data_IF_141403665536
#
_entry.id   IF_141403665536
#
_cell.length_a   1.000
_cell.length_b   1.000
_cell.length_c   1.000
_cell.angle_alpha   90.00
_cell.angle_beta   90.00
_cell.angle_gamma   90.00
#
_symmetry.space_group_name_H-M   'P 1'
#
loop_
_entity.id
_entity.type
_entity.pdbx_description
1 polymer ?
#
# COMPACT_ATOMS: atom_id res chain seq x y z
N UNK A 1 8.19 6.72 2.95
CA UNK A 1 7.24 5.84 3.35
C UNK A 1 7.51 4.62 3.32
N UNK A 2 8.12 4.15 1.92
CA UNK A 2 8.77 3.03 1.10
C UNK A 2 9.39 1.35 2.21
N UNK A 3 10.22 2.24 3.08
CA UNK A 3 10.73 1.36 4.19
C UNK A 3 9.70 0.77 4.54
N UNK A 4 8.78 1.42 5.20
CA UNK A 4 7.89 1.25 6.37
C UNK A 4 6.69 -0.12 5.63
N UNK A 5 6.63 0.20 3.91
CA UNK A 5 5.43 -0.56 3.37
C UNK A 5 6.06 -1.70 3.13
N UNK A 6 7.87 -1.95 2.46
CA UNK A 6 8.51 -3.02 2.21
C UNK A 6 8.28 -3.82 3.19
N UNK A 7 8.39 -3.55 4.72
CA UNK A 7 8.61 -4.66 5.90
C UNK A 7 7.43 -4.83 6.16
N UNK A 8 6.73 -4.42 5.96
CA UNK A 8 5.00 -4.48 6.35
C UNK A 8 4.72 -5.27 5.03
N UNK A 9 4.86 -5.56 4.00
CA UNK A 9 4.65 -6.02 2.57
C UNK A 9 5.30 -7.77 3.15
N UNK A 10 6.65 -7.66 3.25
CA UNK A 10 7.55 -8.80 4.17
C UNK A 10 6.90 -9.93 5.12
N UNK A 11 6.35 -8.66 5.97
CA UNK A 11 5.97 -9.43 7.50
C UNK A 11 4.47 -10.02 7.38
N UNK A 12 3.71 -9.08 6.95
CA UNK A 12 2.29 -9.16 6.87
C UNK A 12 1.48 -9.22 5.79
N UNK A 13 1.95 -7.90 4.37
CA UNK A 13 0.54 -7.87 3.58
C UNK A 13 0.72 -9.24 2.48
N UNK A 14 1.95 -9.22 2.30
CA UNK A 14 2.05 -10.45 1.61
C UNK A 14 1.48 -11.65 1.87
N UNK A 15 1.10 -12.41 3.00
CA UNK A 15 0.44 -13.55 3.69
C UNK A 15 -1.04 -13.06 3.48
N UNK A 16 -1.71 -11.92 3.84
CA UNK A 16 -2.98 -11.37 3.68
C UNK A 16 -3.45 -11.23 1.95
N UNK A 17 -2.06 -10.71 1.24
CA UNK A 17 -2.42 -10.43 -0.18
C UNK A 17 -2.71 -11.93 -0.56
N UNK A 18 -1.69 -12.89 -0.65
CA UNK A 18 -2.09 -14.46 -0.77
C UNK A 18 -3.42 -14.83 -0.33
N UNK A 19 -3.81 -14.80 0.91
CA UNK A 19 -5.41 -14.72 1.01
C UNK A 19 -6.36 -14.64 0.37
N UNK A 20 -6.36 -13.01 -0.42
CA UNK A 20 -7.25 -12.56 -0.29
C UNK A 20 -7.65 -12.55 -2.05
N UNK A 21 -6.22 -12.34 -2.68
CA UNK A 21 -5.93 -12.69 -4.46
C UNK A 21 -5.15 -14.00 -4.46
N UNK A 22 -5.52 -14.77 -4.23
CA UNK A 22 -4.82 -16.49 -4.73
C UNK A 22 -4.33 -16.44 -6.00
N UNK A 23 -2.96 -17.08 -6.35
CA UNK A 23 -2.46 -16.73 -7.76
C UNK A 23 -3.69 -18.02 -8.62
N UNK A 24 -3.97 -19.02 -7.17
CA UNK A 24 -5.03 -20.25 -7.92
C UNK A 24 -5.95 -19.78 -8.83
N UNK A 25 -6.92 -18.56 -8.46
CA UNK A 25 -7.87 -18.54 -8.65
C UNK A 25 -7.65 -17.77 -10.22
N UNK A 26 -6.43 -17.62 -10.48
CA UNK A 26 -6.19 -16.99 -12.26
C UNK A 26 -5.29 -18.19 -12.73
N UNK A 27 -5.08 -19.94 -12.41
CA UNK A 27 -4.75 -20.23 -13.07
C UNK A 27 -5.20 -20.73 -14.32
N UNK A 28 -6.60 -20.54 -14.53
CA UNK A 28 -7.66 -21.67 -14.99
C UNK A 28 -7.53 -20.53 -16.39
N UNK A 29 -6.93 -19.50 -16.27
CA UNK A 29 -6.54 -18.48 -17.54
C UNK A 29 -5.46 -18.83 -18.39
N UNK A 30 -4.58 -19.68 -17.73
CA UNK A 30 -3.42 -20.41 -18.60
C UNK A 30 -3.42 -21.68 -18.91
N UNK A 31 -4.35 -22.20 -18.52
CA UNK A 31 -4.37 -23.85 -18.54
C UNK A 31 -4.49 -23.70 -20.28
N UNK A 32 -5.15 -23.31 -21.06
CA UNK A 32 -5.37 -23.20 -22.68
C UNK A 32 -3.89 -23.01 -23.79
N UNK A 33 -2.74 -22.62 -23.46
CA UNK A 33 -1.89 -22.45 -23.89
C UNK A 33 -1.15 -23.61 -24.35
N UNK A 34 -1.13 -24.78 -24.01
CA UNK A 34 -0.48 -26.06 -24.97
C UNK A 34 -0.99 -26.87 -24.41
N UNK A 35 -1.20 -27.73 -25.43
CA UNK A 35 -2.11 -29.24 -25.33
C UNK A 35 -1.11 -30.61 -24.73
N UNK A 36 0.07 -30.07 -24.28
CA UNK A 36 1.39 -31.00 -23.85
C UNK A 36 1.31 -30.89 -21.94
N UNK A 37 0.82 -29.51 -21.88
CA UNK A 37 0.80 -29.94 -20.46
C UNK A 37 0.00 -29.72 -19.73
N UNK A 38 -0.57 -30.55 -19.22
CA UNK A 38 -1.74 -30.32 -17.96
C UNK A 38 -1.85 -29.74 -17.11
N UNK A 39 -1.94 -28.46 -16.90
CA UNK A 39 -2.17 -28.16 -15.22
C UNK A 39 -3.63 -28.20 -15.02
N UNK A 40 -3.48 -29.10 -13.56
CA UNK A 40 -4.59 -29.60 -13.47
C UNK A 40 -5.37 -28.03 -12.78
N UNK A 41 -6.77 -27.71 -13.80
CA UNK A 41 -7.77 -26.97 -13.61
C UNK A 41 -8.41 -27.27 -12.25
N UNK A 42 -8.03 -26.48 -11.85
CA UNK A 42 -8.65 -26.48 -10.17
C UNK A 42 -9.70 -25.32 -10.28
N UNK A 43 -10.67 -26.01 -10.33
CA UNK A 43 -12.05 -25.28 -10.60
C UNK A 43 -12.60 -24.48 -8.71
N UNK A 44 -11.98 -23.26 -8.88
CA UNK A 44 -12.16 -22.45 -7.65
C UNK A 44 -13.72 -22.71 -7.38
N UNK A 45 -13.75 -23.57 -6.10
CA UNK A 45 -15.39 -24.04 -5.40
C UNK A 45 -15.61 -23.18 -4.96
N UNK A 46 -14.80 -21.68 -4.20
CA UNK A 46 -15.16 -20.57 -3.70
C UNK A 46 -15.91 -19.43 -4.20
N UNK A 47 -16.88 -19.51 -3.50
CA UNK A 47 -17.42 -18.13 -4.10
C UNK A 47 -16.73 -16.76 -4.45
N UNK A 48 -15.91 -16.96 -3.38
CA UNK A 48 -14.89 -15.80 -3.34
C UNK A 48 -13.66 -15.93 -4.76
N UNK A 49 -12.86 -16.90 -4.49
CA UNK A 49 -12.16 -17.48 -5.38
C UNK A 49 -12.64 -17.27 -7.21
N UNK A 50 -14.04 -17.47 -7.33
CA UNK A 50 -15.09 -16.93 -8.60
C UNK A 50 -15.18 -15.32 -9.25
N UNK A 51 -15.30 -14.80 -7.78
CA UNK A 51 -15.37 -13.21 -7.68
C UNK A 51 -13.75 -12.70 -8.01
N UNK A 52 -12.58 -12.92 -7.24
CA UNK A 52 -11.25 -12.79 -7.52
C UNK A 52 -10.87 -13.33 -8.77
N UNK A 53 -11.05 -14.03 -9.46
CA UNK A 53 -10.69 -13.75 -10.66
C UNK A 53 -11.09 -12.94 -11.96
N UNK A 54 -12.27 -12.23 -12.05
CA UNK A 54 -12.36 -11.05 -12.77
C UNK A 54 -11.79 -9.79 -12.12
N UNK A 55 -10.69 -9.94 -11.37
CA UNK A 55 -10.36 -8.50 -11.08
C UNK A 55 -9.30 -8.32 -12.18
N UNK A 56 -8.93 -7.33 -12.28
CA UNK A 56 -7.84 -7.00 -13.40
C UNK A 56 -6.64 -7.10 -12.63
N UNK A 57 -5.86 -8.06 -13.24
CA UNK A 57 -4.35 -8.06 -13.36
C UNK A 57 -3.51 -8.06 -14.06
N UNK A 58 -2.22 -7.36 -13.91
CA UNK A 58 -1.06 -7.53 -15.21
C UNK A 58 -0.70 -8.95 -15.68
N UNK A 59 0.30 -8.87 -16.86
CA UNK A 59 0.25 -10.75 -17.06
C UNK A 59 0.77 -10.98 -16.24
N UNK A 60 0.81 -12.39 -15.85
CA UNK A 60 1.32 -13.09 -14.69
C UNK A 60 2.67 -13.68 -15.37
N UNK A 61 4.06 -13.57 -14.65
CA UNK A 61 4.94 -14.49 -15.17
C UNK A 61 5.13 -15.45 -14.94
N UNK A 62 5.46 -16.02 -16.19
CA UNK A 62 5.82 -17.81 -15.78
C UNK A 62 6.60 -18.67 -15.09
N UNK A 63 7.43 -18.10 -14.78
CA UNK A 63 8.02 -18.92 -13.39
C UNK A 63 7.57 -18.76 -11.89
N UNK A 64 6.36 -17.46 -11.94
CA UNK A 64 5.02 -17.56 -10.45
C UNK A 64 4.26 -18.64 -10.98
N UNK A 65 4.00 -19.11 -12.32
CA UNK A 65 3.09 -20.23 -12.34
C UNK A 65 4.13 -21.71 -12.51
N UNK A 66 5.45 -21.91 -12.73
CA UNK A 66 6.21 -22.97 -12.95
C UNK A 66 6.47 -23.12 -10.97
N UNK A 67 6.75 -21.73 -10.21
CA UNK A 67 6.73 -21.90 -8.74
C UNK A 67 5.32 -22.86 -8.20
N UNK A 68 4.07 -22.36 -8.60
CA UNK A 68 2.67 -23.08 -8.02
C UNK A 68 3.11 -24.53 -8.69
N UNK A 69 3.25 -24.88 -10.00
CA UNK A 69 3.62 -26.42 -10.57
C UNK A 69 4.04 -27.12 -9.46
N UNK A 70 5.69 -26.51 -9.07
CA UNK A 70 6.87 -27.34 -8.45
C UNK A 70 6.07 -27.03 -6.90
N UNK A 71 5.30 -26.91 -6.40
CA UNK A 71 4.69 -26.45 -4.77
C UNK A 71 3.95 -27.82 -5.28
N UNK A 72 3.25 -27.86 -5.87
CA UNK A 72 1.98 -29.43 -6.16
C UNK A 72 2.60 -30.37 -6.15
N UNK A 73 3.60 -30.86 -7.18
CA UNK A 73 4.37 -31.92 -7.16
C UNK A 73 5.52 -32.37 -5.90
N UNK A 74 5.79 -31.48 -5.13
CA UNK A 74 6.61 -31.98 -4.18
C UNK A 74 6.00 -31.54 -2.78
N UNK A 75 5.25 -32.13 -2.25
CA UNK A 75 4.51 -32.28 -0.62
C UNK A 75 4.24 -31.17 0.13
N UNK A 76 3.25 -30.64 0.24
CA UNK A 76 2.58 -29.95 1.56
C UNK A 76 3.31 -28.70 1.93
N UNK A 77 4.15 -27.41 0.70
CA UNK A 77 3.97 -26.03 1.69
C UNK A 77 2.76 -25.61 1.56
N UNK A 78 2.37 -24.86 1.81
CA UNK A 78 0.78 -24.22 1.49
C UNK A 78 0.98 -23.35 0.22
N UNK A 79 0.32 -23.27 -0.30
CA UNK A 79 0.43 -21.96 -1.43
C UNK A 79 -0.42 -20.65 -1.32
N UNK A 80 0.08 -20.47 -0.22
CA UNK A 80 -0.02 -19.57 1.32
C UNK A 80 0.79 -17.94 0.87
N UNK A 81 1.56 -18.15 -0.15
CA UNK A 81 2.27 -16.83 -0.53
C UNK A 81 2.57 -16.38 -1.52
N UNK A 82 1.86 -17.00 -2.47
CA UNK A 82 1.69 -16.33 -3.64
C UNK A 82 0.76 -15.83 -4.33
N UNK A 83 0.55 -14.54 -4.20
CA UNK A 83 -0.08 -13.25 -4.52
C UNK A 83 -0.65 -13.31 -6.17
N UNK A 84 -1.63 -13.28 -6.52
CA UNK A 84 -2.00 -12.90 -8.19
C UNK A 84 -1.38 -11.18 -8.34
N UNK A 85 -1.60 -10.50 -7.19
CA UNK A 85 -0.92 -9.03 -7.86
C UNK A 85 0.77 -8.77 -7.51
N UNK A 86 1.36 -8.69 -8.01
CA UNK A 86 2.90 -8.09 -7.84
C UNK A 86 2.95 -6.86 -6.74
N UNK A 87 4.09 -6.97 -6.18
CA UNK A 87 4.21 -6.13 -5.38
C UNK A 87 4.40 -4.28 -6.02
N UNK A 88 5.03 -4.24 -7.08
CA UNK A 88 4.60 -2.96 -7.93
C UNK A 88 3.21 -2.71 -8.92
N UNK A 89 2.18 -3.53 -8.14
CA UNK A 89 0.91 -3.14 -8.91
C UNK A 89 0.21 -1.82 -8.02
N UNK A 90 0.19 -0.97 -8.66
CA UNK A 90 -0.53 0.43 -8.27
C UNK A 90 -1.88 0.48 -7.47
N UNK A 91 -2.68 -0.68 -7.75
CA UNK A 91 -4.12 -0.60 -6.83
C UNK A 91 -3.66 -1.43 -5.39
N UNK A 92 -3.03 -2.18 -5.29
CA UNK A 92 -2.43 -2.91 -4.39
C UNK A 92 -1.45 -2.14 -3.41
N UNK A 93 -0.76 -1.23 -4.27
CA UNK A 93 0.07 -0.45 -3.22
C UNK A 93 -1.14 0.45 -2.63
N UNK A 94 -1.39 0.85 -3.48
CA UNK A 94 -2.81 1.93 -3.08
C UNK A 94 -3.37 1.48 -1.63
N UNK A 95 -3.64 0.26 -1.73
CA UNK A 95 -4.84 -0.16 -0.89
C UNK A 95 -3.88 -0.34 0.36
N UNK A 96 -2.86 -0.92 0.34
CA UNK A 96 -1.81 -1.38 1.58
C UNK A 96 -1.44 0.25 2.39
N UNK A 97 -1.11 1.11 1.06
CA UNK A 97 -0.61 2.25 1.88
C UNK A 97 -1.76 3.36 2.69
N UNK A 98 -2.97 2.74 2.29
CA UNK A 98 -4.17 3.34 2.56
C UNK A 98 -4.65 2.83 4.13
N UNK A 99 -4.11 1.38 4.26
CA UNK A 99 -4.67 0.73 5.38
C UNK A 99 -3.65 1.02 6.25
N UNK A 100 -2.30 0.94 5.85
CA UNK A 100 -1.24 1.24 6.93
C UNK A 100 -1.32 2.58 7.89
N UNK A 101 -1.54 3.75 7.06
CA UNK A 101 -1.59 5.19 6.64
C UNK A 101 -2.87 5.56 8.16
N UNK A 102 -3.92 4.61 7.92
CA UNK A 102 -5.22 5.02 8.73
C UNK A 102 -4.80 3.95 10.02
N UNK A 103 -4.45 3.20 9.96
CA UNK A 103 -4.15 2.48 11.35
C UNK A 103 -2.99 2.96 12.30
N UNK A 104 -1.76 3.41 11.46
CA UNK A 104 -1.47 4.30 12.36
C UNK A 104 -1.64 5.43 12.89
N UNK A 105 -2.49 6.14 12.22
CA UNK A 105 -3.16 7.72 12.29
C UNK A 105 -4.09 7.42 13.37
N UNK A 106 -5.16 6.20 13.76
CA UNK A 106 -6.03 5.63 14.40
C UNK A 106 -4.83 5.79 15.98
N UNK A 107 -3.71 4.71 16.03
CA UNK A 107 -3.09 4.43 16.68
C UNK A 107 -2.38 5.64 17.20
N UNK A 108 -2.02 6.50 16.73
CA UNK A 108 -1.54 7.39 17.38
C UNK A 108 -2.37 8.51 18.04
N UNK A 109 -3.66 9.01 17.42
CA UNK A 109 -4.65 9.69 17.72
C UNK A 109 -5.11 9.52 18.72
N UNK A 110 -5.28 7.77 19.30
CA UNK A 110 -5.81 7.45 20.80
C UNK A 110 -4.71 7.29 21.34
N UNK A 111 -3.69 7.30 21.39
CA UNK A 111 -2.09 7.23 22.26
C UNK A 111 -2.10 8.57 22.52
N UNK A 112 -2.19 9.52 21.68
CA UNK A 112 -1.94 11.09 22.05
C UNK A 112 -3.03 11.57 23.00
N UNK A 113 -4.55 11.26 22.11
CA UNK A 113 -5.87 11.32 23.18
C UNK A 113 -6.13 11.17 24.30
N UNK A 114 -5.83 9.73 24.58
CA UNK A 114 -5.49 9.14 26.12
C UNK A 114 -4.71 9.77 26.78
N UNK A 115 -3.24 10.39 26.13
CA UNK A 115 -2.15 11.06 27.19
C UNK A 115 -3.23 12.55 27.45
N UNK A 116 -3.00 12.65 26.31
CA UNK A 116 -3.59 14.48 26.55
C UNK A 116 -5.14 14.24 27.89
N UNK A 117 -5.95 13.44 27.53
CA UNK A 117 -6.99 13.48 28.19
C UNK A 117 -6.62 13.60 29.78
N UNK A 118 -5.89 12.19 30.19
CA UNK A 118 -5.39 11.90 31.30
C UNK A 118 -4.43 13.24 31.95
N UNK A 119 -3.53 13.49 31.49
CA UNK A 119 -2.80 14.28 32.19
C UNK A 119 -2.93 16.13 31.56
N UNK A 120 -3.27 16.49 30.75
CA UNK A 120 -3.48 17.77 30.58
C UNK A 120 -5.35 17.92 30.98
N UNK A 121 -6.12 17.58 30.47
CA UNK A 121 -7.37 17.64 30.83
C UNK A 121 -8.03 17.57 31.74
N UNK A 122 -8.69 19.19 32.37
CA UNK A 122 -9.45 19.28 33.47
C UNK A 122 -11.01 19.02 33.31
N UNK A 123 -11.11 18.21 34.57
CA UNK A 123 -12.02 17.05 34.40
C UNK A 123 -13.32 18.16 35.20
N UNK A 124 -12.78 19.35 35.59
CA UNK A 124 -13.66 19.77 36.45
C UNK A 124 -14.80 20.60 35.12
N UNK A 125 -14.18 21.07 34.40
CA UNK A 125 -14.95 21.56 32.82
C UNK A 125 -16.11 20.94 32.47
N UNK A 126 -15.96 19.73 32.69
CA UNK A 126 -17.61 18.79 32.52
C UNK A 126 -18.37 19.36 33.63
N UNK A 127 -18.74 19.55 34.38
CA UNK A 127 -19.54 20.53 35.40
C UNK A 127 -19.99 21.98 34.84
N UNK A 128 -19.62 22.47 33.92
CA UNK A 128 -19.77 23.67 33.28
C UNK A 128 -21.19 23.53 32.84
N UNK A 129 -21.97 24.34 32.84
CA UNK A 129 -23.54 24.87 32.39
C UNK A 129 -23.43 24.54 31.25
N UNK A 130 -22.64 25.00 30.40
CA UNK A 130 -22.14 25.02 28.83
C UNK A 130 -21.69 23.92 28.33
N UNK A 131 -21.42 22.68 29.37
CA UNK A 131 -20.82 21.86 28.53
C UNK A 131 -21.94 20.79 28.08
N UNK A 132 -21.56 20.67 26.63
CA UNK A 132 -22.05 19.87 25.76
C UNK A 132 -22.24 18.10 26.31
N UNK A 133 -23.41 17.72 26.08
CA UNK A 133 -23.69 16.29 26.34
C UNK A 133 -22.62 15.03 25.41
N UNK A 134 -21.77 14.57 26.12
CA UNK A 134 -21.18 13.76 25.46
C UNK A 134 -20.03 14.57 24.62
N UNK A 135 -19.71 15.69 24.99
CA UNK A 135 -19.21 16.14 24.09
C UNK A 135 -17.61 15.85 23.86
N UNK A 136 -17.29 14.94 24.53
CA UNK A 136 -15.73 14.24 24.29
C UNK A 136 -15.87 13.10 23.13
N UNK A 137 -17.07 12.61 23.39
CA UNK A 137 -17.40 11.38 22.18
C UNK A 137 -17.93 12.05 20.39
N UNK A 138 -18.19 13.25 20.81
CA UNK A 138 -18.14 14.24 19.46
C UNK A 138 -17.14 14.63 19.40
N UNK A 139 -16.38 14.95 19.72
CA UNK A 139 -14.84 15.45 19.51
C UNK A 139 -14.05 14.20 18.88
N UNK A 140 -13.89 13.14 19.48
CA UNK A 140 -13.16 11.58 18.68
C UNK A 140 -14.51 11.56 17.63
N UNK A 141 -15.53 11.40 17.59
CA UNK A 141 -16.45 10.96 16.17
C UNK A 141 -16.25 12.12 15.21
N UNK A 142 -15.79 13.50 15.34
CA UNK A 142 -15.21 14.41 14.87
C UNK A 142 -14.30 14.25 14.35
N UNK A 143 -13.51 13.54 15.12
CA UNK A 143 -12.08 13.50 14.52
C UNK A 143 -11.68 12.05 13.68
N UNK A 144 -12.13 11.04 13.73
CA UNK A 144 -12.22 9.89 13.56
C UNK A 144 -13.29 9.96 11.96
N UNK A 145 -14.14 11.02 11.67
CA UNK A 145 -14.71 11.18 10.31
C UNK A 145 -14.08 12.12 9.48
N UNK A 146 -13.27 12.81 10.05
CA UNK A 146 -11.97 13.74 9.38
C UNK A 146 -10.54 13.12 8.98
N UNK A 147 -10.55 12.21 9.35
CA UNK A 147 -9.18 11.05 8.66
C UNK A 147 -9.46 10.38 7.65
N UNK A 148 -10.24 9.97 7.30
CA UNK A 148 -9.93 9.66 5.57
C UNK A 148 -10.39 10.35 4.81
N UNK A 149 -10.79 11.62 4.91
CA UNK A 149 -10.63 12.85 4.02
C UNK A 149 -9.40 13.51 3.88
N UNK A 150 -8.74 13.28 5.10
CA UNK A 150 -7.63 14.40 5.02
C UNK A 150 -6.45 13.07 4.30
N UNK A 151 -6.64 11.98 4.97
CA UNK A 151 -5.61 10.50 4.36
C UNK A 151 -5.93 11.04 2.13
N UNK A 152 -7.09 10.81 2.28
CA UNK A 152 -7.44 11.28 0.46
C UNK A 152 -6.74 12.32 -0.03
N UNK A 153 -6.91 13.49 0.67
CA UNK A 153 -6.00 14.29 0.31
C UNK A 153 -4.48 14.77 0.26
N UNK A 154 -3.93 13.34 1.09
CA UNK A 154 -2.12 13.47 1.29
C UNK A 154 -2.14 12.47 0.39
N UNK A 155 -2.69 11.57 -0.25
CA UNK A 155 -2.72 9.90 -0.26
C UNK A 155 -1.91 9.93 -2.11
N UNK A 156 -1.98 11.37 -2.70
CA UNK A 156 -1.52 10.97 -4.18
C UNK A 156 -0.15 12.00 -3.86
N UNK A 157 0.05 12.64 -2.71
CA UNK A 157 1.40 12.62 -2.55
C UNK A 157 2.41 11.48 -2.24
N UNK A 158 1.99 10.46 -1.16
CA UNK A 158 2.44 9.75 -0.40
C UNK A 158 2.47 8.68 -1.32
N UNK A 159 1.38 8.42 -2.77
CA UNK A 159 1.76 7.82 -3.99
C UNK A 159 3.25 8.28 -4.50
N UNK A 160 2.73 9.53 -4.81
CA UNK A 160 3.99 10.05 -5.85
C UNK A 160 5.61 9.95 -4.99
N UNK A 161 5.71 9.36 -3.78
CA UNK A 161 6.63 9.21 -3.04
C UNK A 161 7.63 7.63 -3.14
N UNK A 162 6.39 6.94 -3.05
CA UNK A 162 6.41 5.49 -2.95
C UNK A 162 6.62 5.27 -4.57
N UNK A 163 6.30 5.80 -5.65
CA UNK A 163 6.62 5.88 -7.29
C UNK A 163 8.18 6.33 -7.20
N UNK A 164 9.38 6.97 -6.36
CA UNK A 164 10.11 7.66 -6.33
C UNK A 164 10.00 9.14 -7.38
N UNK A 165 9.40 9.86 -7.40
CA UNK A 165 8.81 11.47 -7.44
C UNK A 165 9.92 12.31 -6.64
N UNK A 166 10.01 11.30 -5.16
CA UNK A 166 10.21 12.35 -4.03
C UNK A 166 11.95 12.09 -4.72
N UNK A 167 12.74 12.75 -4.91
CA UNK A 167 14.20 12.68 -5.09
C UNK A 167 14.37 14.06 -3.87
N UNK A 168 15.36 13.49 -2.94
CA UNK A 168 16.30 14.36 -1.92
C UNK A 168 17.23 14.69 -2.79
N UNK A 169 17.78 15.96 -2.28
CA UNK A 169 18.78 16.14 -2.91
C UNK A 169 20.50 16.08 -2.30
N UNK A 170 21.16 15.21 -2.82
CA UNK A 170 22.37 14.85 -2.53
C UNK A 170 23.52 16.03 -2.07
N UNK A 171 23.41 17.38 -2.28
CA UNK A 171 24.57 17.95 -2.25
C UNK A 171 23.95 19.47 -2.30
N UNK A 172 24.29 20.53 -1.79
CA UNK A 172 24.25 22.15 -1.85
C UNK A 172 23.98 22.83 -2.99
N UNK A 173 25.98 22.06 -3.60
CA UNK A 173 26.27 22.91 -4.56
C UNK A 173 25.79 22.73 -5.82
N UNK A 174 24.88 21.73 -6.39
CA UNK A 174 24.07 21.38 -7.83
C UNK A 174 23.10 22.56 -8.04
N UNK A 175 22.48 22.87 -7.05
CA UNK A 175 20.91 23.60 -7.26
C UNK A 175 21.05 24.94 -6.18
N UNK A 176 21.86 25.25 -5.12
CA UNK A 176 22.01 26.44 -4.05
C UNK A 176 20.90 26.28 -3.33
N UNK A 177 20.53 27.63 -1.91
CA UNK A 177 20.30 27.47 -1.29
C UNK A 177 18.77 28.20 -1.18
N UNK A 178 18.33 28.82 -2.67
CA UNK A 178 17.03 28.96 -3.25
C UNK A 178 16.35 27.95 -3.10
N UNK A 179 16.74 27.06 -4.35
CA UNK A 179 16.09 26.43 -4.39
C UNK A 179 15.80 25.34 -3.42
N UNK A 180 16.73 24.78 -2.37
CA UNK A 180 16.42 24.39 -1.10
C UNK A 180 15.21 24.67 -0.75
N UNK A 181 15.04 26.37 -0.04
CA UNK A 181 13.87 26.87 0.59
C UNK A 181 12.87 26.36 -0.19
N UNK A 182 12.77 26.82 -1.65
CA UNK A 182 11.50 26.75 -2.22
C UNK A 182 11.27 25.09 -2.47
N UNK A 183 11.49 23.88 -2.19
CA UNK A 183 11.56 22.55 -2.19
C UNK A 183 10.97 21.88 -0.92
N UNK A 184 10.79 23.01 -0.12
CA UNK A 184 10.07 22.42 1.50
C UNK A 184 9.06 22.66 0.84
N UNK A 185 7.98 23.42 0.71
CA UNK A 185 6.63 23.60 0.34
C UNK A 185 5.78 22.63 -0.41
N UNK A 186 6.68 22.32 -1.94
CA UNK A 186 6.24 21.54 -2.73
C UNK A 186 7.11 20.54 -3.18
N UNK A 187 7.48 19.27 -2.92
CA UNK A 187 8.40 18.29 -2.78
C UNK A 187 7.91 17.67 -4.23
N UNK A 188 6.62 17.35 -4.69
CA UNK A 188 6.10 17.02 -5.64
C UNK A 188 6.20 17.55 -7.13
N UNK A 189 6.69 18.70 -7.65
CA UNK A 189 6.70 19.80 -8.39
C UNK A 189 7.94 19.66 -9.68
N UNK A 190 8.96 18.74 -9.01
CA UNK A 190 10.23 18.67 -9.54
C UNK A 190 10.29 17.46 -10.92
N UNK A 191 9.10 16.80 -10.78
CA UNK A 191 9.12 15.86 -12.15
C UNK A 191 8.30 16.16 -13.26
N UNK A 192 7.51 17.36 -13.01
CA UNK A 192 7.06 17.39 -13.83
C UNK A 192 7.39 17.85 -15.57
N UNK A 193 8.36 18.88 -15.45
CA UNK A 193 8.96 19.78 -16.29
C UNK A 193 10.93 18.72 -17.17
N UNK A 194 10.60 17.67 -16.41
CA UNK A 194 12.05 16.92 -16.76
C UNK A 194 11.28 15.49 -17.57
N UNK A 195 10.80 15.82 -18.78
CA UNK A 195 10.68 14.67 -19.54
C UNK A 195 12.01 14.20 -20.14
N UNK A 196 11.78 12.51 -20.21
CA UNK A 196 12.56 12.13 -20.95
C UNK A 196 14.09 11.84 -20.66
N UNK A 197 14.56 11.15 -20.07
CA UNK A 197 15.84 10.66 -20.20
C UNK A 197 15.68 8.92 -19.81
N UNK A 198 15.33 8.48 -20.62
CA UNK A 198 15.67 6.59 -20.74
C UNK A 198 17.22 7.04 -20.83
N UNK A 199 17.97 6.22 -19.29
CA UNK A 199 19.16 6.14 -19.92
C UNK A 199 19.60 4.64 -20.52
N UNK A 200 20.04 4.85 -21.73
CA UNK A 200 20.51 3.89 -22.88
C UNK A 200 21.83 3.04 -21.99
N UNK A 201 22.09 2.73 -21.69
CA UNK A 201 23.40 2.41 -21.41
C UNK A 201 24.36 2.27 -22.74
N UNK A 202 25.26 2.77 -22.09
CA UNK A 202 26.19 2.91 -23.46
C UNK A 202 27.48 2.00 -23.58
N UNK A 203 27.16 1.23 -24.77
CA UNK A 203 28.11 0.25 -25.12
C UNK A 203 29.18 1.09 -25.82
N UNK A 204 30.25 0.85 -25.19
CA UNK A 204 31.65 1.15 -25.54
C UNK A 204 32.62 -0.10 -25.12
N UNK A 205 32.72 -1.33 -25.89
CA UNK A 205 33.70 -1.56 -26.89
C UNK A 205 34.94 -1.92 -26.33
#
# INVERSE_FOLDING_TARGET
MDIVLDLCDEYILDKVWAKLVPLSAFASSYASVNSTLAIPVVHSTSAWSQMVAHLPHPPIPMDSIASLYSSTVTTATPIAHLSAWPRDYIPRQLVSLCALTLVGVHILYFLFAWLSYKFIFNHDMMRHPRFLKNQIKLEIQCSLRAFPVMMLLTLPWFQAEVMGYSKLYDGLDTYGYFYLVASVPLPCISRITSGSVRRVPAVEA
#
